data_IF_716629778555
#
_entry.id   IF_716629778555
#
_cell.length_a   1.000
_cell.length_b   1.000
_cell.length_c   1.000
_cell.angle_alpha   90.00
_cell.angle_beta   90.00
_cell.angle_gamma   90.00
#
_symmetry.space_group_name_H-M   'P 1'
#
loop_
_entity.id
_entity.type
_entity.pdbx_description
1 polymer ?
#
# COMPACT_ATOMS: atom_id res chain seq x y z
N UNK A 1 -21.71 42.98 39.99
CA UNK A 1 -21.46 43.09 38.71
C UNK A 1 -20.18 43.03 37.85
N UNK A 2 -20.08 42.98 36.80
CA UNK A 2 -20.90 41.76 35.83
C UNK A 2 -20.36 40.09 35.48
N UNK A 3 -20.94 39.14 34.54
CA UNK A 3 -21.21 39.19 33.93
C UNK A 3 -20.66 38.17 32.82
N UNK A 4 -20.62 37.33 32.02
CA UNK A 4 -20.92 36.89 30.94
C UNK A 4 -19.92 36.87 29.64
N UNK A 5 -19.77 35.83 28.68
CA UNK A 5 -20.64 34.48 28.63
C UNK A 5 -19.75 33.84 27.58
N UNK A 6 -19.96 32.35 27.58
CA UNK A 6 -19.50 31.71 26.40
C UNK A 6 -20.60 30.35 26.15
N UNK A 7 -21.04 30.75 25.03
CA UNK A 7 -21.88 29.72 24.29
C UNK A 7 -21.55 28.48 23.87
N UNK A 8 -22.86 27.10 24.12
CA UNK A 8 -22.62 26.08 24.55
C UNK A 8 -22.82 25.58 22.89
N UNK A 9 -22.39 24.44 22.18
CA UNK A 9 -23.08 23.72 20.88
C UNK A 9 -23.19 23.94 19.32
N UNK A 10 -22.68 23.35 18.62
CA UNK A 10 -22.89 21.71 18.17
C UNK A 10 -22.74 21.77 16.95
N UNK A 11 -22.30 20.87 16.70
CA UNK A 11 -22.43 19.98 15.02
C UNK A 11 -23.57 20.64 13.55
N UNK A 12 -23.23 20.01 12.44
CA UNK A 12 -22.43 19.06 11.79
C UNK A 12 -22.12 19.24 10.46
N UNK A 13 -21.99 18.57 9.72
CA UNK A 13 -21.03 18.73 8.06
C UNK A 13 -22.00 19.00 6.76
N UNK A 14 -21.68 18.65 5.56
CA UNK A 14 -20.35 18.22 4.84
C UNK A 14 -21.00 19.04 3.60
N UNK A 15 -20.06 18.53 2.37
CA UNK A 15 -19.41 18.66 1.00
C UNK A 15 -18.96 19.85 0.30
N UNK A 16 -18.26 19.70 -0.55
CA UNK A 16 -17.88 18.90 -2.02
C UNK A 16 -17.22 20.22 -2.84
N UNK A 17 -15.94 19.30 -3.43
CA UNK A 17 -15.75 20.49 -4.39
C UNK A 17 -16.26 20.75 -5.62
N UNK A 18 -16.07 21.72 -5.98
CA UNK A 18 -16.78 22.06 -7.42
C UNK A 18 -15.40 21.95 -8.38
N UNK A 19 -15.64 21.12 -9.59
CA UNK A 19 -15.04 20.40 -10.84
C UNK A 19 -14.50 21.57 -11.35
N UNK A 20 -13.15 21.77 -12.08
CA UNK A 20 -12.84 21.97 -13.12
C UNK A 20 -13.52 21.36 -14.59
N UNK A 21 -13.82 22.81 -15.21
CA UNK A 21 -14.35 22.48 -16.70
C UNK A 21 -14.05 22.71 -17.42
N UNK A 22 -14.02 21.97 -18.79
CA UNK A 22 -13.75 22.07 -19.64
C UNK A 22 -12.39 22.87 -20.35
N UNK A 23 -11.85 21.89 -21.47
CA UNK A 23 -11.53 22.81 -22.64
C UNK A 23 -11.82 21.16 -23.59
N UNK A 24 -12.95 21.48 -24.80
CA UNK A 24 -13.00 20.74 -25.69
C UNK A 24 -13.00 21.53 -27.13
N UNK A 25 -11.84 20.69 -27.96
CA UNK A 25 -12.11 21.27 -29.72
C UNK A 25 -10.57 20.47 -30.58
N UNK A 26 -10.41 19.52 -31.37
CA UNK A 26 -11.67 19.57 -32.55
C UNK A 26 -11.46 18.23 -32.97
N UNK A 27 -11.98 17.83 -33.48
CA UNK A 27 -12.46 16.73 -35.10
C UNK A 27 -11.50 17.17 -36.01
N UNK A 28 -10.73 16.09 -36.73
CA UNK A 28 -10.56 16.36 -38.22
C UNK A 28 -10.27 15.13 -38.51
N UNK A 29 -11.24 14.72 -39.17
CA UNK A 29 -11.61 13.40 -40.41
C UNK A 29 -10.84 13.52 -41.54
N UNK A 30 -9.48 13.36 -42.26
CA UNK A 30 -9.45 12.74 -43.42
C UNK A 30 -9.38 11.47 -43.74
N UNK A 31 -9.64 10.88 -44.70
CA UNK A 31 -10.08 9.91 -45.21
C UNK A 31 -9.02 9.08 -46.59
N UNK A 32 -9.19 8.00 -46.81
CA UNK A 32 -8.44 6.62 -47.62
C UNK A 32 -7.21 6.59 -47.66
N UNK A 33 -7.03 5.13 -48.23
CA UNK A 33 -7.51 4.10 -48.52
C UNK A 33 -6.72 2.76 -48.24
N UNK A 34 -6.96 1.81 -48.40
CA UNK A 34 -6.37 0.38 -48.43
C UNK A 34 -5.84 0.04 -49.54
N UNK A 35 -4.57 -0.47 -49.46
CA UNK A 35 -4.12 -2.16 -50.39
C UNK A 35 -2.67 -2.55 -49.62
N UNK A 36 -2.89 -3.97 -49.87
CA UNK A 36 -1.41 -4.83 -49.72
C UNK A 36 -0.95 -5.16 -48.63
N UNK A 37 -1.05 -6.44 -47.61
CA UNK A 37 -0.44 -7.60 -47.92
C UNK A 37 1.36 -7.76 -47.41
N UNK A 38 1.55 -7.95 -45.95
CA UNK A 38 2.52 -8.80 -45.63
C UNK A 38 2.49 -9.27 -44.24
N UNK A 39 2.26 -10.80 -44.09
CA UNK A 39 2.53 -11.27 -42.29
C UNK A 39 2.41 -10.67 -41.20
N UNK A 40 1.92 -11.77 -40.30
CA UNK A 40 1.61 -11.75 -39.56
C UNK A 40 3.34 -11.76 -38.17
N UNK A 41 3.62 -10.65 -37.99
CA UNK A 41 4.94 -10.54 -37.05
C UNK A 41 4.26 -10.39 -35.77
N UNK A 42 3.60 -11.13 -34.86
CA UNK A 42 3.05 -11.05 -33.44
C UNK A 42 4.96 -11.11 -32.60
N UNK A 43 4.44 -9.95 -32.73
CA UNK A 43 5.58 -9.03 -31.65
C UNK A 43 4.72 -8.99 -30.53
N UNK A 44 4.49 -9.65 -29.39
CA UNK A 44 3.72 -9.45 -28.01
C UNK A 44 4.99 -8.37 -27.78
N UNK A 45 4.23 -7.22 -27.70
CA UNK A 45 5.11 -5.94 -26.65
C UNK A 45 4.90 -6.34 -24.90
N UNK A 46 6.30 -6.28 -24.44
CA UNK A 46 6.63 -6.51 -23.44
C UNK A 46 5.13 -5.99 -22.65
N UNK A 47 4.20 -6.55 -22.13
CA UNK A 47 3.09 -6.11 -20.81
C UNK A 47 4.11 -5.63 -19.97
N UNK A 48 4.32 -4.32 -20.02
CA UNK A 48 5.06 -4.04 -18.51
C UNK A 48 3.99 -4.09 -17.15
N UNK A 49 3.65 -5.32 -16.45
CA UNK A 49 3.25 -5.70 -15.58
C UNK A 49 3.67 -3.81 -14.46
N UNK A 50 2.44 -2.84 -14.88
CA UNK A 50 2.76 -2.25 -13.89
C UNK A 50 2.59 -3.04 -11.85
N UNK A 51 3.66 -2.80 -11.18
CA UNK A 51 3.56 -3.33 -10.32
C UNK A 51 1.83 -3.09 -9.55
N UNK A 52 1.01 -4.08 -8.58
CA UNK A 52 0.31 -3.42 -7.83
C UNK A 52 0.24 -2.24 -7.29
N UNK A 53 0.05 -0.62 -7.69
CA UNK A 53 0.03 0.29 -6.85
C UNK A 53 -0.65 0.47 -5.49
N UNK A 54 -0.52 -0.77 -4.03
CA UNK A 54 -0.52 -0.16 -3.29
C UNK A 54 -0.37 1.36 -3.50
N UNK A 55 -1.13 2.97 -3.03
CA UNK A 55 -1.10 3.39 -2.57
C UNK A 55 0.16 3.59 -1.58
N UNK A 56 1.28 3.35 -1.94
CA UNK A 56 2.14 4.78 -1.07
C UNK A 56 2.11 5.89 -0.75
N UNK A 57 2.25 6.52 -0.08
CA UNK A 57 2.91 8.00 0.20
C UNK A 57 3.75 8.30 -0.33
N UNK A 58 4.38 9.49 -0.21
CA UNK A 58 4.88 9.81 -1.41
C UNK A 58 6.86 9.50 -1.07
N UNK A 59 7.05 9.06 0.20
CA UNK A 59 8.21 8.86 1.37
C UNK A 59 8.76 7.79 0.76
N UNK A 60 7.73 6.53 0.51
CA UNK A 60 8.40 5.41 0.53
C UNK A 60 7.94 4.61 -0.93
N UNK A 61 8.34 3.36 -1.04
CA UNK A 61 7.98 2.55 -1.87
C UNK A 61 8.00 1.15 -0.85
N UNK A 62 6.89 -0.18 -1.00
CA UNK A 62 6.21 -0.84 -0.30
C UNK A 62 6.58 -2.00 -0.83
N UNK A 63 7.66 -3.09 -0.61
CA UNK A 63 7.92 -4.46 -1.15
C UNK A 63 7.68 -5.43 -0.33
N UNK A 64 5.95 -6.19 -0.67
CA UNK A 64 5.79 -7.20 -0.08
C UNK A 64 5.89 -8.87 -0.89
N UNK A 65 6.08 -9.92 -0.41
CA UNK A 65 6.20 -11.05 -0.80
C UNK A 65 5.22 -11.77 -0.43
N UNK A 66 4.67 -12.48 -1.26
CA UNK A 66 3.75 -14.05 -1.11
C UNK A 66 4.18 -14.71 -0.12
N UNK A 67 3.84 -15.52 0.54
CA UNK A 67 4.16 -16.84 1.46
C UNK A 67 3.70 -17.88 1.04
N UNK A 68 4.43 -18.97 1.11
CA UNK A 68 3.95 -20.22 0.74
C UNK A 68 4.31 -21.02 1.85
N UNK A 69 3.60 -22.03 2.43
CA UNK A 69 4.22 -23.12 3.90
C UNK A 69 3.48 -23.67 4.29
N UNK A 70 3.87 -25.09 4.97
CA UNK A 70 2.66 -26.04 4.99
C UNK A 70 2.17 -25.59 6.33
N UNK A 71 0.82 -26.19 6.26
CA UNK A 71 -0.36 -26.06 7.02
C UNK A 71 0.19 -26.27 8.56
N UNK A 72 0.19 -25.62 9.39
CA UNK A 72 0.18 -25.59 10.93
C UNK A 72 2.27 -25.26 10.90
N UNK A 73 2.80 -25.01 10.18
CA UNK A 73 4.10 -24.32 9.91
C UNK A 73 4.24 -23.02 10.18
N UNK A 74 4.87 -22.61 11.36
CA UNK A 74 5.28 -21.15 10.72
C UNK A 74 6.08 -20.64 9.97
N UNK A 75 6.04 -19.60 9.54
CA UNK A 75 6.75 -18.85 8.47
C UNK A 75 6.73 -17.08 8.34
N UNK A 76 7.53 -16.56 8.26
CA UNK A 76 7.74 -15.12 8.06
C UNK A 76 7.41 -14.77 6.78
N UNK A 77 6.25 -13.36 6.54
CA UNK A 77 5.87 -12.61 5.69
C UNK A 77 6.78 -11.43 5.71
N UNK A 78 8.22 -11.40 4.43
CA UNK A 78 8.58 -10.09 4.64
C UNK A 78 7.97 -9.05 4.13
N UNK A 79 7.96 -8.03 4.49
CA UNK A 79 7.85 -6.84 4.08
C UNK A 79 9.21 -5.71 4.62
N UNK A 80 9.08 -5.07 3.46
CA UNK A 80 10.31 -4.32 2.98
C UNK A 80 9.93 -2.97 2.72
N UNK A 81 9.73 -1.83 3.35
CA UNK A 81 9.98 -0.35 2.96
C UNK A 81 11.23 0.40 2.56
N UNK A 82 11.20 0.88 1.27
CA UNK A 82 12.09 1.43 1.17
C UNK A 82 12.22 3.17 0.74
N UNK A 83 13.08 4.24 1.77
CA UNK A 83 12.48 5.35 1.48
C UNK A 83 12.79 5.83 0.27
N UNK A 84 12.10 6.48 -0.35
CA UNK A 84 12.28 7.22 -2.10
C UNK A 84 13.19 8.31 -1.60
N UNK A 85 14.16 8.63 -2.97
CA UNK A 85 15.47 9.62 -2.77
C UNK A 85 14.28 10.87 -1.75
N UNK A 86 15.86 11.57 -0.98
CA UNK A 86 15.29 12.83 -0.62
C UNK A 86 14.21 12.58 0.82
N UNK A 87 14.10 11.21 1.01
CA UNK A 87 13.39 10.60 1.92
C UNK A 87 14.35 10.03 3.15
N UNK A 88 14.40 10.07 4.83
CA UNK A 88 15.00 9.16 5.52
C UNK A 88 14.01 8.50 6.45
N UNK A 89 14.48 7.54 7.21
CA UNK A 89 13.81 6.58 8.16
C UNK A 89 13.30 7.27 9.70
N UNK A 90 12.09 7.96 9.86
CA UNK A 90 12.34 8.24 11.46
C UNK A 90 12.44 7.14 12.08
N UNK A 91 14.00 6.79 12.86
CA UNK A 91 13.91 6.03 13.34
C UNK A 91 13.42 5.79 14.80
N UNK A 92 13.35 6.96 15.65
CA UNK A 92 13.05 7.16 17.23
C UNK A 92 11.17 7.30 17.24
N UNK A 93 10.27 7.00 15.68
CA UNK A 93 9.10 6.67 15.83
C UNK A 93 8.78 4.78 15.82
N UNK A 94 8.03 4.72 16.41
CA UNK A 94 7.43 3.06 16.64
C UNK A 94 6.96 2.81 15.43
N UNK A 95 7.56 2.54 14.48
CA UNK A 95 7.42 2.01 12.95
C UNK A 95 6.76 1.00 12.84
N UNK A 96 5.59 0.72 12.87
CA UNK A 96 4.92 -1.01 12.77
C UNK A 96 3.85 -1.06 11.84
N UNK A 97 3.56 -2.81 11.78
CA UNK A 97 2.63 -3.87 11.31
C UNK A 97 1.51 -3.32 12.27
N UNK A 98 0.01 -3.08 11.66
CA UNK A 98 -0.93 -3.25 12.98
C UNK A 98 -2.27 -3.70 12.05
N UNK A 99 -3.15 -3.50 12.46
CA UNK A 99 -4.24 -4.32 11.95
C UNK A 99 -4.55 -5.77 11.16
N UNK A 100 -2.93 -6.18 11.28
CA UNK A 100 -3.75 -7.77 11.01
C UNK A 100 -4.75 -8.98 10.50
N UNK A 101 -4.73 -9.18 9.89
CA UNK A 101 -6.52 -10.14 9.85
C UNK A 101 -6.21 -10.60 7.95
N UNK A 102 -7.27 -11.88 8.37
CA UNK A 102 -7.25 -12.74 7.96
C UNK A 102 -8.72 -12.76 6.87
N UNK A 103 -9.20 -12.84 6.06
CA UNK A 103 -10.51 -12.49 5.26
C UNK A 103 -11.35 -14.04 5.99
N UNK A 104 -10.69 -15.49 5.86
CA UNK A 104 -11.05 -16.67 5.93
C UNK A 104 -10.99 -17.23 7.23
N UNK A 105 -10.34 -16.37 7.74
CA UNK A 105 -9.54 -17.09 9.15
C UNK A 105 -8.80 -18.08 8.86
N UNK A 106 -7.80 -18.47 7.62
CA UNK A 106 -7.08 -19.70 7.43
C UNK A 106 -5.35 -18.94 7.61
N UNK A 107 -5.22 -17.59 8.40
CA UNK A 107 -4.06 -17.23 8.69
C UNK A 107 -4.05 -17.14 10.38
N UNK A 108 -3.44 -18.08 11.01
CA UNK A 108 -2.81 -17.61 12.23
C UNK A 108 -1.41 -16.48 12.50
N UNK A 109 -1.59 -15.24 13.37
CA UNK A 109 -0.52 -14.20 13.29
C UNK A 109 0.22 -14.10 14.45
N UNK A 110 1.28 -14.98 14.56
CA UNK A 110 1.96 -14.69 15.85
C UNK A 110 2.02 -13.44 17.17
N UNK A 111 1.63 -12.08 15.90
CA UNK A 111 1.90 -11.09 16.81
C UNK A 111 0.26 -9.91 15.99
N UNK A 112 0.12 -9.35 17.20
CA UNK A 112 -0.94 -8.22 16.26
C UNK A 112 -0.65 -7.10 16.06
N UNK A 113 1.05 -6.48 16.02
CA UNK A 113 1.88 -5.33 16.21
C UNK A 113 2.83 -6.09 15.79
N UNK A 114 3.35 -6.07 14.60
CA UNK A 114 5.03 -5.94 14.59
C UNK A 114 5.88 -4.79 14.30
N UNK A 115 7.16 -5.08 15.06
CA UNK A 115 7.69 -3.73 14.98
C UNK A 115 8.70 -3.83 13.87
N UNK A 116 9.20 -2.76 13.43
CA UNK A 116 9.95 -2.58 11.97
C UNK A 116 11.53 -2.55 12.60
N UNK A 117 12.07 -2.63 11.70
CA UNK A 117 13.81 -2.78 12.11
C UNK A 117 14.35 -2.12 11.01
N UNK A 118 15.41 -1.28 11.18
CA UNK A 118 16.46 -0.81 10.45
C UNK A 118 17.47 -1.38 9.88
N UNK A 119 17.28 -1.97 8.67
CA UNK A 119 18.54 -2.35 8.29
C UNK A 119 18.81 -1.80 6.67
N UNK A 120 20.19 -1.45 6.57
CA UNK A 120 20.68 -0.47 5.62
C UNK A 120 20.29 0.46 5.02
N UNK A 121 19.69 1.52 5.82
CA UNK A 121 18.40 2.56 5.61
C UNK A 121 16.74 2.01 5.15
N UNK A 122 16.73 0.91 4.62
CA UNK A 122 15.46 0.29 5.14
C UNK A 122 14.66 -0.54 5.78
N UNK A 123 13.72 -0.41 6.29
CA UNK A 123 12.42 -0.56 7.28
C UNK A 123 12.17 -1.90 6.53
N UNK A 124 12.57 -3.04 7.75
CA UNK A 124 12.22 -4.46 7.40
C UNK A 124 10.90 -4.76 8.11
N UNK A 125 10.07 -5.55 8.36
CA UNK A 125 9.00 -5.93 8.85
C UNK A 125 9.11 -7.84 8.84
N UNK A 126 9.26 -8.55 9.96
CA UNK A 126 9.13 -9.92 9.99
C UNK A 126 7.71 -10.41 10.46
N UNK A 127 6.81 -10.59 9.71
CA UNK A 127 5.10 -10.91 10.00
C UNK A 127 4.92 -12.34 10.20
N UNK A 128 5.74 -12.68 11.49
CA UNK A 128 5.10 -14.40 11.89
C UNK A 128 3.75 -14.68 11.31
N UNK A 129 3.65 -15.75 10.17
CA UNK A 129 2.26 -15.92 9.61
C UNK A 129 2.32 -17.45 10.34
N UNK A 130 1.17 -18.28 10.11
CA UNK A 130 1.37 -19.77 10.45
C UNK A 130 -0.07 -19.82 9.39
N UNK A 131 -0.08 -20.44 7.94
CA UNK A 131 -1.55 -20.95 7.86
C UNK A 131 -2.10 -22.26 8.48
N UNK A 132 -3.50 -21.89 8.68
CA UNK A 132 -4.42 -22.94 9.73
C UNK A 132 -5.33 -23.65 8.40
N UNK A 133 -5.05 -23.85 7.02
CA UNK A 133 -6.04 -24.46 6.20
C UNK A 133 -5.05 -24.76 5.45
N UNK A 134 -5.50 -25.50 4.15
CA UNK A 134 -5.03 -25.47 2.89
C UNK A 134 -5.04 -24.79 1.93
N UNK A 135 -4.31 -24.13 1.15
CA UNK A 135 -5.11 -22.94 0.01
C UNK A 135 -4.79 -21.50 0.14
N UNK A 136 -5.04 -20.62 -0.66
CA UNK A 136 -4.90 -19.24 -0.69
C UNK A 136 -6.04 -18.58 0.40
N UNK A 137 -5.14 -17.94 1.39
CA UNK A 137 -5.58 -16.88 2.12
C UNK A 137 -4.93 -15.82 2.47
N UNK A 138 -5.81 -14.59 1.13
CA UNK A 138 -5.68 -12.90 1.40
C UNK A 138 -5.86 -12.65 3.05
N UNK A 139 -4.51 -12.06 3.44
CA UNK A 139 -4.15 -10.98 4.47
C UNK A 139 -4.32 -9.46 4.41
N UNK A 140 -4.50 -9.09 5.43
CA UNK A 140 -4.49 -7.05 5.37
C UNK A 140 -3.97 -7.04 6.10
N UNK A 141 -3.75 -5.74 6.45
CA UNK A 141 -2.73 -4.84 7.93
C UNK A 141 -2.18 -3.30 7.30
N UNK A 142 -1.81 -2.96 8.46
CA UNK A 142 -1.75 -1.37 8.30
C UNK A 142 -0.37 -1.30 8.16
N UNK A 143 0.35 -0.85 7.40
CA UNK A 143 1.66 -0.55 7.81
C UNK A 143 1.82 1.26 8.02
N UNK A 144 2.30 1.42 9.70
CA UNK A 144 2.27 3.12 9.82
C UNK A 144 3.65 3.32 10.25
N UNK A 145 4.68 4.44 9.97
CA UNK A 145 5.72 4.73 9.67
C UNK A 145 5.80 6.19 9.82
N UNK A 146 7.29 6.54 9.86
CA UNK A 146 7.31 7.79 9.81
C UNK A 146 8.51 7.98 8.93
N UNK A 147 8.30 9.35 8.49
CA UNK A 147 10.04 9.59 7.64
C UNK A 147 10.13 11.39 8.01
N UNK A 148 11.52 11.62 7.43
CA UNK A 148 11.89 12.78 7.43
C UNK A 148 11.91 13.33 5.83
N UNK A 149 11.47 14.42 5.53
CA UNK A 149 12.28 14.70 4.25
C UNK A 149 12.77 15.91 4.22
N UNK A 150 12.50 17.33 5.04
CA UNK A 150 13.59 17.92 5.40
C UNK A 150 13.74 17.49 7.57
N UNK A 151 15.23 18.45 7.74
CA UNK A 151 15.41 18.39 8.84
C UNK A 151 14.45 18.32 9.95
N UNK A 152 13.76 19.67 10.00
CA UNK A 152 12.32 19.58 10.96
C UNK A 152 10.82 19.40 9.93
N UNK A 153 11.03 19.10 9.09
CA UNK A 153 9.63 18.24 8.62
C UNK A 153 9.48 16.53 8.72
N UNK A 154 8.88 16.12 9.84
CA UNK A 154 8.55 14.65 10.31
C UNK A 154 7.15 14.36 10.17
N UNK A 155 6.72 13.18 9.80
CA UNK A 155 5.67 13.19 9.14
C UNK A 155 5.50 11.73 9.18
N UNK A 156 4.08 10.88 9.70
CA UNK A 156 3.38 9.99 10.35
C UNK A 156 2.67 9.47 9.11
N UNK A 157 2.73 8.40 8.45
CA UNK A 157 1.70 7.68 7.15
C UNK A 157 1.29 6.30 7.51
N UNK A 158 0.26 5.94 7.18
CA UNK A 158 -0.20 4.74 7.13
C UNK A 158 -0.63 4.05 5.82
N UNK A 159 0.25 2.69 5.38
CA UNK A 159 -0.08 2.32 3.93
C UNK A 159 -0.81 1.39 4.49
N UNK A 160 -1.77 0.20 3.34
CA UNK A 160 -2.34 -0.65 3.63
C UNK A 160 -1.30 -1.98 2.92
N UNK A 161 -1.21 -2.64 3.85
CA UNK A 161 -0.57 -4.32 3.47
C UNK A 161 -1.83 -5.27 2.74
N UNK A 162 -1.06 -5.99 1.99
CA UNK A 162 -1.99 -6.54 1.30
C UNK A 162 -1.32 -7.90 0.85
N UNK A 163 -1.65 -9.34 1.27
CA UNK A 163 -0.11 -10.45 1.08
C UNK A 163 -1.51 -11.46 0.71
N UNK A 164 -0.77 -12.73 0.03
CA UNK A 164 -1.57 -14.03 0.09
C UNK A 164 -0.43 -14.95 1.03
N UNK A 165 -1.42 -15.66 1.97
CA UNK A 165 -0.74 -16.72 2.50
C UNK A 165 -1.24 -18.05 1.92
N UNK A 166 -0.01 -19.07 1.67
CA UNK A 166 -0.26 -20.53 0.75
C UNK A 166 -0.41 -21.43 1.63
N UNK A 167 -0.82 -21.93 2.61
CA UNK A 167 -1.40 -23.22 2.77
C UNK A 167 -0.82 -24.57 1.86
N UNK A 168 0.18 -25.14 2.62
CA UNK A 168 0.38 -26.74 0.98
C UNK A 168 0.06 -28.08 2.19
N UNK A 169 0.32 -28.77 1.48
CA UNK A 169 -0.57 -29.91 2.37
C UNK A 169 1.08 -30.75 3.03
#
# INVERSE_FOLDING_TARGET
MPQFLRTLAAAAPPAASPAALAVMLAAALLLSPATHAAAPSNTPAPSATAPPEGSAPDGYTLEVHDVSSPVGTPSALHVTLRPRPGYRILEGYNNRIIMLSSYNGGVAFAHKMVRGTVQDGTLVFDVGVTPTAPGSHPINGVVRVGYIRDPEDMSMVSMKLIATVTGTE
#
